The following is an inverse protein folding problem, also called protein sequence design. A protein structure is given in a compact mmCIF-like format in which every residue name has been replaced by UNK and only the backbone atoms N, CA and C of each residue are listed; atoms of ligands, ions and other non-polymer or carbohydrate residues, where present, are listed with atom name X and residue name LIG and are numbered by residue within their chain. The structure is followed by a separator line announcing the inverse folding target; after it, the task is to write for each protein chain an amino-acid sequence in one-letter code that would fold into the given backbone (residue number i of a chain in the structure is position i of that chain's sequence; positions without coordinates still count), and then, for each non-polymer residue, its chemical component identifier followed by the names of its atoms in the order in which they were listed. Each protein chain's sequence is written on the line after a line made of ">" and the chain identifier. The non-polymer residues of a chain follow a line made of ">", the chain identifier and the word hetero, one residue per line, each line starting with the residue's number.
data_IF_161569888670
#
_entry.id   IF_161569888670
#
_cell.length_a   1.000
_cell.length_b   1.000
_cell.length_c   1.000
_cell.angle_alpha   90.00
_cell.angle_beta   90.00
_cell.angle_gamma   90.00
#
_symmetry.space_group_name_H-M   'P 1'
#
loop_
_entity.id
_entity.type
_entity.pdbx_description
1 polymer ?
#
# COMPACT_ATOMS: atom_id res chain seq x y z
N UNK A 1 3.53 -0.46 2.02
CA UNK A 1 2.46 -1.62 1.25
C UNK A 1 2.84 -2.80 1.51
N UNK A 2 3.63 -3.66 1.15
CA UNK A 2 3.69 -5.25 1.93
C UNK A 2 3.17 -5.07 2.90
N UNK A 3 3.26 -4.50 4.52
CA UNK A 3 3.07 -4.54 5.96
C UNK A 3 1.48 -4.29 5.91
N UNK A 4 1.16 -3.29 5.09
CA UNK A 4 0.15 -2.76 5.19
C UNK A 4 -1.22 -4.38 5.12
N UNK A 5 -0.96 -4.43 3.70
CA UNK A 5 -1.89 -5.71 2.77
C UNK A 5 -1.55 -7.30 3.66
N UNK A 6 -0.26 -7.10 4.49
CA UNK A 6 -0.11 -8.25 5.06
C UNK A 6 -0.82 -8.47 6.24
N UNK A 7 -1.31 -7.73 7.03
CA UNK A 7 -1.98 -6.92 8.06
C UNK A 7 -3.05 -7.46 7.94
N UNK A 8 -3.95 -6.44 6.93
CA UNK A 8 -5.23 -6.48 6.18
C UNK A 8 -5.55 -7.91 6.03
N UNK A 9 -4.73 -8.77 5.25
CA UNK A 9 -5.79 -10.13 4.47
C UNK A 9 -5.67 -10.80 5.86
N UNK A 10 -4.47 -10.74 6.81
CA UNK A 10 -4.83 -11.54 8.06
C UNK A 10 -5.93 -11.21 8.88
N UNK A 11 -6.32 -10.03 9.03
CA UNK A 11 -7.53 -9.33 10.21
C UNK A 11 -8.89 -9.89 9.56
N UNK A 12 -8.96 -9.82 8.34
CA UNK A 12 -10.14 -10.12 6.90
C UNK A 12 -10.11 -11.38 7.43
N UNK A 13 -9.45 -12.21 7.55
CA UNK A 13 -9.59 -13.78 7.78
C UNK A 13 -9.98 -13.87 9.08
N UNK A 14 -9.17 -12.88 9.85
CA UNK A 14 -9.50 -13.20 11.32
C UNK A 14 -11.13 -13.05 11.82
N UNK A 15 -11.38 -11.99 11.22
CA UNK A 15 -12.52 -11.29 11.92
C UNK A 15 -13.68 -12.06 11.27
N UNK A 16 -14.27 -12.63 10.07
CA UNK A 16 -15.24 -13.86 10.29
C UNK A 16 -15.44 -15.11 10.88
N UNK A 17 -14.43 -15.33 11.26
CA UNK A 17 -14.04 -16.45 12.34
C UNK A 17 -14.53 -16.40 13.90
N UNK A 18 -14.30 -15.01 14.16
CA UNK A 18 -14.50 -14.41 15.38
C UNK A 18 -15.64 -14.35 15.32
N UNK A 19 -16.55 -13.57 14.28
CA UNK A 19 -18.66 -13.14 14.33
C UNK A 19 -18.86 -14.60 14.08
N UNK A 20 -18.46 -15.71 13.07
CA UNK A 20 -18.90 -17.57 13.37
C UNK A 20 -19.43 -17.96 14.78
N UNK A 21 -18.21 -17.58 15.31
CA UNK A 21 -17.77 -17.95 16.73
C UNK A 21 -19.10 -17.14 17.87
N UNK A 22 -19.16 -16.05 17.80
CA UNK A 22 -19.60 -15.12 18.51
C UNK A 22 -21.12 -15.19 17.75
N UNK A 23 -21.59 -15.89 16.77
CA UNK A 23 -23.15 -16.33 16.39
C UNK A 23 -23.14 -17.44 17.02
N UNK A 24 -21.92 -18.95 17.10
CA UNK A 24 -22.61 -19.68 17.35
C UNK A 24 -23.13 -20.31 19.47
N UNK A 25 -22.19 -19.19 19.95
CA UNK A 25 -22.58 -18.53 20.84
C UNK A 25 -23.57 -18.35 21.51
N UNK A 26 -24.24 -17.29 20.62
CA UNK A 26 -25.41 -16.88 20.81
C UNK A 26 -26.97 -17.34 20.25
N UNK A 27 -26.67 -18.64 19.33
CA UNK A 27 -27.49 -19.11 18.68
C UNK A 27 -28.11 -20.89 19.58
N UNK A 28 -27.44 -20.68 20.56
CA UNK A 28 -27.64 -21.86 21.77
C UNK A 28 -27.88 -23.49 20.86
N UNK A 29 -27.00 -24.35 21.84
CA UNK A 29 -27.34 -25.97 21.33
C UNK A 29 -29.10 -26.38 21.36
N UNK A 30 -30.43 -25.57 21.79
CA UNK A 30 -30.95 -25.98 22.17
C UNK A 30 -31.75 -26.42 20.84
N UNK A 31 -31.71 -25.93 19.68
CA UNK A 31 -31.92 -26.09 18.08
C UNK A 31 -31.46 -27.56 17.59
N UNK A 32 -30.34 -27.84 17.88
CA UNK A 32 -29.45 -28.62 17.29
C UNK A 32 -30.03 -30.68 18.12
N UNK A 33 -30.74 -30.31 19.60
CA UNK A 33 -31.31 -31.24 20.70
C UNK A 33 -32.64 -31.67 19.51
N UNK A 34 -33.70 -31.04 19.34
CA UNK A 34 -34.53 -31.28 18.40
C UNK A 34 -34.16 -31.29 17.31
N UNK A 35 -33.62 -31.27 16.63
CA UNK A 35 -33.24 -31.73 14.97
C UNK A 35 -32.15 -32.75 15.04
N UNK A 36 -31.64 -33.16 15.85
CA UNK A 36 -30.69 -34.11 15.67
C UNK A 36 -29.19 -33.68 15.15
N UNK A 37 -29.99 -32.70 13.51
CA UNK A 37 -28.63 -32.15 12.94
C UNK A 37 -29.19 -30.81 12.94
N UNK A 38 -28.17 -29.68 12.71
CA UNK A 38 -28.61 -28.31 12.35
C UNK A 38 -29.60 -28.66 11.08
N UNK A 39 -30.45 -27.94 10.98
CA UNK A 39 -31.37 -27.88 9.46
C UNK A 39 -30.10 -26.59 8.82
N UNK A 40 -30.28 -27.18 7.27
CA UNK A 40 -29.60 -26.11 6.36
C UNK A 40 -29.83 -24.38 6.39
N UNK A 41 -31.04 -24.42 6.93
CA UNK A 41 -31.25 -22.56 6.91
C UNK A 41 -30.46 -22.05 8.50
N UNK A 42 -30.58 -22.86 9.09
CA UNK A 42 -29.61 -22.59 10.71
C UNK A 42 -28.47 -22.31 10.12
N UNK A 43 -27.80 -23.24 9.57
CA UNK A 43 -26.14 -23.52 9.26
C UNK A 43 -25.94 -21.85 8.54
N UNK A 44 -26.92 -21.56 7.38
CA UNK A 44 -26.66 -20.06 7.11
C UNK A 44 -26.74 -19.30 7.91
N UNK A 45 -27.61 -18.99 8.92
CA UNK A 45 -27.87 -18.49 9.91
C UNK A 45 -27.06 -17.80 10.78
N UNK A 46 -25.63 -18.92 10.55
CA UNK A 46 -24.77 -18.96 11.46
C UNK A 46 -23.37 -18.12 10.84
N UNK A 47 -23.32 -17.97 9.65
CA UNK A 47 -22.84 -16.83 8.53
C UNK A 47 -23.00 -15.48 8.56
N UNK A 48 -21.97 -14.94 8.40
CA UNK A 48 -21.96 -13.08 8.33
C UNK A 48 -22.90 -12.96 7.62
N UNK A 49 -23.85 -11.49 7.57
CA UNK A 49 -24.56 -10.92 6.54
C UNK A 49 -23.73 -10.61 5.89
N UNK A 50 -23.85 -10.48 4.35
CA UNK A 50 -23.62 -9.73 3.22
C UNK A 50 -23.80 -7.68 3.64
N UNK A 51 -23.57 -7.44 3.81
CA UNK A 51 -23.76 -5.55 3.71
C UNK A 51 -23.79 -5.05 1.82
N UNK A 52 -25.30 -4.55 1.87
CA UNK A 52 -25.05 -4.06 0.07
C UNK A 52 -23.64 -3.30 0.01
N UNK A 53 -23.13 -2.52 1.62
CA UNK A 53 -21.64 -1.93 0.65
C UNK A 53 -20.26 -2.85 0.98
N UNK A 54 -20.81 -4.38 1.24
CA UNK A 54 -19.44 -5.27 1.58
C UNK A 54 -18.49 -5.11 0.86
N UNK A 55 -19.18 -4.68 -0.38
CA UNK A 55 -17.85 -4.77 -2.03
C UNK A 55 -16.99 -3.36 -1.53
N UNK A 56 -17.69 -2.33 -0.84
CA UNK A 56 -16.91 -0.94 -0.76
C UNK A 56 -15.40 -0.93 -0.15
N UNK A 57 -15.01 -1.87 1.05
CA UNK A 57 -13.68 -2.29 1.45
C UNK A 57 -12.92 -2.83 0.74
N UNK A 58 -13.46 -3.82 -0.21
CA UNK A 58 -12.44 -4.77 -1.01
C UNK A 58 -12.13 -3.60 -2.58
N UNK A 59 -12.84 -3.25 -2.74
CA UNK A 59 -12.76 -2.09 -4.15
C UNK A 59 -11.39 -0.90 -3.16
N UNK A 60 -11.76 -0.81 -2.21
CA UNK A 60 -10.62 0.46 -1.35
C UNK A 60 -9.71 -0.21 -1.27
N UNK A 61 -9.35 -0.99 -1.10
CA UNK A 61 -8.30 -2.04 -0.86
C UNK A 61 -7.24 -2.43 -2.00
N UNK A 62 -7.88 -2.42 -3.32
CA UNK A 62 -7.12 -2.22 -4.68
C UNK A 62 -7.49 -1.18 -5.14
N UNK A 63 -7.89 -0.49 -5.25
CA UNK A 63 -7.61 1.21 -5.42
C UNK A 63 -6.31 2.14 -4.59
N UNK A 64 -6.23 1.48 -3.70
CA UNK A 64 -5.08 2.29 -2.35
C UNK A 64 -4.00 1.32 -3.06
N UNK A 65 -3.98 -0.16 -3.29
CA UNK A 65 -3.01 -0.89 -3.94
C UNK A 65 -2.36 -0.43 -5.51
N UNK A 66 -3.06 0.00 -6.20
CA UNK A 66 -3.18 0.80 -7.44
C UNK A 66 -2.36 2.01 -7.14
N UNK A 67 -2.64 2.72 -6.26
CA UNK A 67 -2.45 4.11 -5.85
C UNK A 67 -0.61 3.66 -5.86
N UNK A 68 -0.50 3.35 -4.80
CA UNK A 68 0.71 2.88 -4.41
C UNK A 68 1.81 2.16 -5.66
N UNK A 69 0.90 1.38 -6.46
CA UNK A 69 1.87 1.03 -7.77
C UNK A 69 2.06 2.06 -8.60
N UNK A 70 1.15 2.91 -8.67
CA UNK A 70 1.85 3.79 -10.17
C UNK A 70 2.07 5.29 -9.80
N UNK A 71 1.55 6.11 -8.16
CA UNK A 71 2.29 7.26 -8.27
C UNK A 71 4.02 7.15 -7.61
N UNK A 72 4.46 5.79 -7.46
CA UNK A 72 5.79 5.76 -6.46
C UNK A 72 6.21 4.74 -7.21
N UNK A 73 6.04 4.73 -8.27
CA UNK A 73 6.97 3.58 -9.29
C UNK A 73 8.30 3.70 -9.87
N UNK A 74 8.76 5.33 -9.80
CA UNK A 74 9.94 5.85 -10.39
C UNK A 74 10.95 5.24 -8.77
N UNK A 75 10.24 5.47 -7.56
CA UNK A 75 11.31 5.16 -6.38
C UNK A 75 11.24 3.47 -6.46
N UNK A 76 10.55 3.09 -6.42
CA UNK A 76 10.41 1.55 -6.01
C UNK A 76 10.06 0.29 -7.77
N UNK A 77 10.96 0.29 -8.65
CA UNK A 77 10.40 -0.76 -9.70
C UNK A 77 9.82 -2.04 -9.23
N UNK A 78 10.42 -2.80 -8.29
CA UNK A 78 9.80 -3.90 -8.31
C UNK A 78 8.35 -4.03 -7.74
N UNK A 79 7.99 -2.60 -6.99
CA UNK A 79 6.15 -2.72 -6.36
C UNK A 79 5.03 -3.58 -7.04
N UNK A 80 5.68 -3.20 -8.56
CA UNK A 80 4.64 -3.83 -9.46
C UNK A 80 4.59 -5.82 -8.94
N UNK A 81 5.70 -6.64 -9.08
CA UNK A 81 6.20 -7.53 -8.49
C UNK A 81 5.34 -8.11 -7.20
N UNK A 82 5.59 -7.45 -6.00
CA UNK A 82 4.63 -7.73 -4.68
C UNK A 82 3.19 -7.75 -5.22
N UNK A 83 2.77 -6.20 -5.94
CA UNK A 83 1.58 -6.03 -5.98
C UNK A 83 0.96 -7.33 -6.89
N UNK A 84 1.49 -7.80 -7.94
CA UNK A 84 1.07 -9.07 -8.37
C UNK A 84 0.91 -10.40 -7.85
N UNK A 85 1.67 -10.84 -6.82
CA UNK A 85 1.61 -11.78 -6.19
C UNK A 85 0.68 -11.56 -4.95
N UNK A 86 0.63 -10.40 -4.70
CA UNK A 86 -0.56 -10.01 -3.44
C UNK A 86 -1.84 -10.31 -4.03
N UNK A 87 -1.95 -10.05 -5.29
CA UNK A 87 -3.71 -10.06 -6.07
C UNK A 87 -3.93 -11.40 -6.22
N UNK A 88 -2.52 -12.26 -6.23
CA UNK A 88 -2.96 -13.72 -6.58
C UNK A 88 -3.24 -14.22 -5.32
N UNK A 89 -3.28 -14.39 -4.49
CA UNK A 89 -3.30 -14.27 -3.00
C UNK A 89 -4.52 -14.15 -2.45
N UNK A 90 -4.71 -12.66 -2.72
CA UNK A 90 -6.00 -12.07 -2.15
C UNK A 90 -7.73 -12.44 -2.77
N UNK A 91 -7.36 -12.94 -4.37
CA UNK A 91 -8.21 -13.66 -5.10
C UNK A 91 -9.22 -14.88 -4.67
N UNK A 92 -7.43 -15.71 -4.04
CA UNK A 92 -7.68 -16.84 -3.58
C UNK A 92 -8.43 -16.75 -2.14
N UNK A 93 -7.86 -16.37 -1.65
CA UNK A 93 -9.29 -15.51 0.37
C UNK A 93 -9.82 -14.84 -0.09
N UNK A 94 -10.22 -14.37 -0.97
CA UNK A 94 -11.86 -13.40 -0.78
C UNK A 94 -12.52 -14.06 -2.11
N UNK A 95 -12.47 -15.18 -2.54
CA UNK A 95 -13.26 -16.52 -3.10
C UNK A 95 -13.38 -17.38 -1.73
N UNK A 96 -12.85 -17.98 -0.93
CA UNK A 96 -13.04 -18.41 0.74
C UNK A 96 -13.32 -17.89 1.44
N UNK A 97 -13.60 -16.36 1.42
CA UNK A 97 -14.19 -15.69 2.77
C UNK A 97 -15.88 -15.85 2.13
N UNK A 98 -16.06 -14.96 0.39
CA UNK A 98 -17.16 -15.32 0.04
C UNK A 98 -18.31 -16.79 0.07
N UNK A 99 -17.32 -17.69 -0.03
CA UNK A 99 -17.75 -18.64 -0.12
C UNK A 99 -18.34 -19.60 1.37
N UNK A 100 -16.99 -19.34 2.47
CA UNK A 100 -17.12 -20.19 3.35
C UNK A 100 -17.68 -19.26 4.86
N UNK A 101 -17.58 -17.77 4.71
CA UNK A 101 -17.72 -17.03 5.71
C UNK A 101 -18.92 -16.04 5.65
N UNK A 102 -19.35 -15.89 4.37
CA UNK A 102 -20.69 -14.80 3.92
C UNK A 102 -21.57 -15.71 4.20
N UNK A 103 -22.83 -15.15 4.12
CA UNK A 103 -24.14 -15.88 3.55
C UNK A 103 -24.44 -15.44 2.23
N UNK A 104 -24.85 -16.11 1.26
CA UNK A 104 -25.01 -16.25 0.01
C UNK A 104 -25.38 -14.63 -0.10
N UNK A 105 -25.08 -13.31 -0.99
CA UNK A 105 -25.59 -12.23 -1.30
C UNK A 105 -26.57 -12.13 -2.18
N UNK A 106 -27.67 -11.27 -2.37
CA UNK A 106 -28.68 -11.30 -3.44
C UNK A 106 -28.05 -10.71 -4.63
N UNK A 107 -27.90 -11.22 -5.85
CA UNK A 107 -27.40 -11.38 -6.70
C UNK A 107 -28.03 -10.08 -7.69
N UNK A 108 -26.83 -8.85 -8.29
CA UNK A 108 -27.17 -7.44 -8.60
C UNK A 108 -26.78 -7.57 -9.72
N UNK A 109 -27.26 -7.29 -11.11
CA UNK A 109 -26.95 -7.02 -12.38
C UNK A 109 -26.36 -5.14 -12.28
N UNK A 110 -24.80 -5.43 -12.51
CA UNK A 110 -24.32 -3.81 -12.65
C UNK A 110 -23.64 -3.68 -13.90
N UNK A 111 -23.96 -2.87 -14.30
CA UNK A 111 -23.15 -2.43 -16.15
C UNK A 111 -21.43 -2.16 -16.14
N UNK A 112 -21.01 -1.39 -14.83
CA UNK A 112 -20.29 -1.36 -14.44
C UNK A 112 -19.07 -1.28 -13.18
N UNK A 113 -17.87 -0.67 -13.02
CA UNK A 113 -17.52 -0.80 -11.32
C UNK A 113 -17.86 0.30 -10.96
N UNK A 114 -18.77 1.21 -11.65
CA UNK A 114 -19.37 2.58 -11.08
C UNK A 114 -17.92 3.49 -11.12
N UNK A 115 -18.60 4.62 -9.90
CA UNK A 115 -17.51 5.44 -9.36
C UNK A 115 -15.97 5.12 -9.48
N UNK A 116 -15.37 3.70 -9.05
CA UNK A 116 -14.00 3.58 -9.06
C UNK A 116 -13.33 3.33 -10.63
N UNK A 117 -13.49 3.36 -11.43
CA UNK A 117 -13.41 3.64 -12.86
C UNK A 117 -12.89 5.38 -13.21
N UNK A 118 -13.36 6.12 -12.46
CA UNK A 118 -13.08 7.48 -12.62
C UNK A 118 -11.83 8.08 -11.56
N UNK A 119 -12.19 7.30 -10.27
CA UNK A 119 -10.83 7.64 -9.37
C UNK A 119 -9.60 6.68 -9.97
N UNK A 120 -9.85 5.28 -10.63
CA UNK A 120 -8.52 5.01 -11.13
C UNK A 120 -8.22 5.97 -12.27
N UNK A 121 -8.98 6.18 -12.98
CA UNK A 121 -8.62 7.22 -14.58
C UNK A 121 -8.09 8.62 -13.85
N UNK A 122 -8.46 9.37 -12.63
CA UNK A 122 -7.95 10.19 -11.58
C UNK A 122 -6.53 9.75 -11.21
N UNK A 123 -6.20 8.78 -10.67
CA UNK A 123 -4.84 8.27 -10.24
C UNK A 123 -4.00 8.02 -11.01
N UNK A 124 -4.38 7.66 -12.36
CA UNK A 124 -3.17 7.37 -13.78
C UNK A 124 -2.68 8.55 -13.79
N UNK A 125 -3.70 9.56 -14.18
CA UNK A 125 -3.56 11.17 -14.71
C UNK A 125 -2.53 11.84 -13.39
N UNK A 126 -2.87 12.06 -12.37
CA UNK A 126 -1.71 12.30 -10.92
C UNK A 126 -0.19 11.63 -11.38
N UNK A 127 -0.61 10.15 -11.65
CA UNK A 127 0.56 9.35 -11.35
C UNK A 127 2.16 9.44 -12.18
N UNK A 128 1.04 10.28 -13.70
CA UNK A 128 2.23 10.75 -14.26
C UNK A 128 3.17 12.03 -13.83
N UNK A 129 2.22 12.90 -13.94
CA UNK A 129 2.47 14.17 -12.65
C UNK A 129 3.60 13.78 -11.78
N UNK A 130 3.09 13.09 -11.12
CA UNK A 130 3.81 12.65 -9.22
C UNK A 130 5.32 12.05 -10.30
N UNK A 131 5.20 10.91 -10.71
CA UNK A 131 6.32 10.36 -11.65
C UNK A 131 7.35 11.68 -11.65
N UNK A 132 7.18 12.25 -12.47
CA UNK A 132 8.02 13.22 -13.47
C UNK A 132 8.31 14.39 -12.02
N UNK A 133 7.94 14.97 -11.10
CA UNK A 133 8.72 15.61 -10.00
C UNK A 133 9.30 14.73 -9.07
N UNK A 134 9.34 13.30 -9.00
CA UNK A 134 10.12 12.40 -8.12
C UNK A 134 10.83 12.02 -9.13
N UNK A 135 11.28 12.05 -10.20
CA UNK A 135 12.09 11.96 -11.04
C UNK A 135 13.45 13.25 -11.22
N UNK A 136 12.35 14.30 -11.29
CA UNK A 136 13.07 15.74 -11.16
C UNK A 136 13.82 16.16 -9.97
N UNK A 137 12.65 15.82 -8.63
CA UNK A 137 13.50 16.78 -7.60
C UNK A 137 13.84 15.87 -6.76
N UNK A 138 13.11 14.34 -6.57
CA UNK A 138 13.63 13.55 -5.52
C UNK A 138 14.85 12.73 -6.01
N UNK A 139 15.57 12.59 -6.92
CA UNK A 139 16.70 11.67 -7.73
C UNK A 139 17.42 12.48 -8.02
N UNK A 140 18.52 12.17 -7.89
CA UNK A 140 19.92 12.68 -8.42
C UNK A 140 20.07 12.53 -9.89
N UNK A 141 18.97 11.72 -10.63
CA UNK A 141 19.48 11.72 -11.62
C UNK A 141 19.45 13.04 -12.82
N UNK A 142 18.70 14.28 -12.42
CA UNK A 142 19.53 15.36 -13.28
C UNK A 142 20.48 16.27 -12.75
N UNK A 143 21.00 16.24 -11.10
CA UNK A 143 22.23 16.57 -11.32
C UNK A 143 23.25 15.75 -11.34
N UNK A 144 22.79 14.89 -11.76
CA UNK A 144 24.49 13.49 -12.58
C UNK A 144 24.12 13.87 -13.84
N UNK A 145 23.40 14.04 -14.82
CA UNK A 145 22.80 13.97 -16.06
C UNK A 145 23.68 15.81 -16.49
N UNK A 146 23.63 17.00 -15.61
CA UNK A 146 24.24 18.60 -15.26
C UNK A 146 25.67 17.98 -15.74
N UNK A 147 26.10 17.44 -14.45
CA UNK A 147 27.75 17.04 -14.00
C UNK A 147 27.99 16.33 -15.41
N UNK A 148 27.71 15.45 -15.96
CA UNK A 148 27.84 14.63 -17.07
C UNK A 148 28.42 15.59 -17.88
N UNK A 149 27.65 16.19 -18.73
CA UNK A 149 26.97 17.35 -19.99
C UNK A 149 27.71 18.01 -19.90
N UNK A 150 27.93 19.07 -18.57
CA UNK A 150 28.15 20.34 -18.82
C UNK A 150 29.78 20.47 -18.14
N UNK A 151 30.01 19.91 -16.91
CA UNK A 151 30.89 19.83 -16.46
C UNK A 151 31.86 18.83 -16.40
N UNK A 152 31.64 17.88 -16.65
CA UNK A 152 32.97 16.53 -16.83
C UNK A 152 33.25 16.53 -18.47
N UNK A 153 34.71 16.78 -18.34
CA UNK A 153 35.48 16.28 -19.25
C UNK A 153 35.59 15.06 -19.92
N UNK A 154 35.34 13.92 -19.44
CA UNK A 154 35.41 12.72 -19.91
C UNK A 154 34.06 12.35 -19.86
N UNK A 155 32.96 12.76 -19.56
CA UNK A 155 31.19 12.28 -19.80
C UNK A 155 31.07 11.22 -18.45
N UNK A 156 32.40 11.37 -17.54
CA UNK A 156 32.14 10.29 -16.43
C UNK A 156 31.64 11.30 -15.51
N UNK A 157 31.10 10.45 -14.65
CA UNK A 157 30.66 10.68 -13.04
C UNK A 157 31.84 11.27 -11.67
N UNK A 158 32.93 10.51 -12.89
CA UNK A 158 34.62 10.42 -11.39
C UNK A 158 34.39 12.17 -10.94
N UNK A 159 34.74 12.22 -9.86
CA UNK A 159 34.18 13.39 -9.00
C UNK A 159 32.89 14.04 -9.14
N UNK A 160 31.80 13.44 -9.27
CA UNK A 160 30.34 13.73 -8.66
C UNK A 160 30.28 14.67 -7.17
N UNK A 161 31.05 13.46 -6.66
CA UNK A 161 30.51 13.70 -5.29
C UNK A 161 31.49 15.13 -4.65
N UNK A 162 32.29 15.18 -5.15
CA UNK A 162 33.50 16.18 -4.72
C UNK A 162 32.62 17.58 -5.41
N UNK A 163 31.94 17.15 -6.32
CA UNK A 163 31.55 18.51 -7.00
C UNK A 163 29.72 19.14 -6.26
N UNK A 164 29.42 17.77 -5.51
CA UNK A 164 28.20 18.36 -5.64
C UNK A 164 28.05 18.60 -3.67
N UNK A 165 28.97 18.80 -2.82
CA UNK A 165 29.27 18.75 -1.79
C UNK A 165 29.73 20.06 -1.28
N UNK A 166 29.36 20.97 -1.05
CA UNK A 166 29.66 22.27 -0.56
C UNK A 166 30.17 22.35 0.53
N UNK A 167 31.79 23.14 0.43
CA UNK A 167 32.65 23.57 1.27
C UNK A 167 31.72 24.69 2.45
N UNK A 168 31.78 24.10 3.75
CA UNK A 168 31.48 25.53 4.98
C UNK A 168 32.48 25.58 5.51
N UNK A 169 33.18 26.73 6.00
CA UNK A 169 34.08 27.23 7.45
C UNK A 169 33.23 27.37 7.97
N UNK A 170 33.78 26.46 9.19
CA UNK A 170 33.42 26.37 11.00
C UNK A 170 33.57 27.82 11.55
N UNK A 171 34.40 28.39 11.13
CA UNK A 171 34.32 29.59 11.51
C UNK A 171 33.23 30.53 11.45
N UNK A 172 32.38 30.74 10.20
CA UNK A 172 31.12 31.48 10.14
C UNK A 172 29.94 30.86 10.84
N UNK A 173 30.17 30.15 11.64
CA UNK A 173 28.97 29.87 12.79
C UNK A 173 28.83 30.89 14.01
N UNK A 174 28.02 31.53 13.80
CA UNK A 174 27.70 32.04 15.39
C UNK A 174 28.21 31.65 16.61
N UNK A 175 28.84 32.27 17.66
CA UNK A 175 29.26 31.96 18.75
C UNK A 175 28.79 31.18 19.49
N UNK A 176 27.54 31.04 19.10
CA UNK A 176 26.84 29.90 20.17
C UNK A 176 26.48 28.57 19.85
N UNK A 177 27.13 28.63 18.58
CA UNK A 177 26.67 27.02 18.04
C UNK A 177 28.29 26.69 17.44
N UNK A 178 29.43 27.56 17.63
CA UNK A 178 30.53 27.07 17.32
C UNK A 178 31.00 26.11 18.45
N UNK A 179 31.36 24.61 17.97
CA UNK A 179 31.94 24.00 18.72
C UNK A 179 33.39 24.27 19.86
N UNK A 180 32.96 23.96 21.32
CA UNK A 180 33.75 24.69 22.25
C UNK A 180 35.36 23.71 22.09
N UNK A 181 35.20 22.51 21.49
CA UNK A 181 36.42 21.82 21.02
C UNK A 181 37.86 22.87 20.38
N UNK A 182 38.88 22.90 20.52
CA UNK A 182 39.49 23.80 20.43
C UNK A 182 40.80 23.01 18.82
N UNK A 183 40.18 21.55 18.31
CA UNK A 183 40.29 20.80 17.33
C UNK A 183 39.36 20.41 16.57
N UNK A 184 38.73 21.05 16.77
CA UNK A 184 37.69 21.54 15.09
C UNK A 184 38.21 21.44 13.78
N UNK A 185 37.22 20.92 13.33
CA UNK A 185 38.15 20.94 11.59
C UNK A 185 37.89 22.32 11.26
N UNK A 186 38.64 22.83 10.31
CA UNK A 186 38.37 24.01 9.76
C UNK A 186 37.60 24.44 8.76
N UNK A 187 37.04 23.31 8.19
CA UNK A 187 36.14 22.93 6.85
C UNK A 187 35.24 21.99 7.55
N UNK A 188 33.95 21.95 7.25
CA UNK A 188 33.17 20.94 7.14
C UNK A 188 32.40 20.75 5.19
N UNK A 189 32.25 19.37 4.80
CA UNK A 189 31.03 19.29 3.87
C UNK A 189 30.33 18.58 4.09
#
# INVERSE_FOLDING_TARGET
>A
MVGKQAMNTVVEMVLPLIFKWYNLVMVGDSLRDTYGSWPRWAKDFKLVNFDPRGLFPEYLEMVLQYGFVTIFVSSFPLAPLFAFLNNIFEMRLDARKLLSHFRRPIPQRVKDIGVWFKILDSIGKLAVITNAFIIAFTSNFIPELVYRYVVSDSKSLDGFLDYSLSTFQVADYPPQYRSPDSEAPDFCR
#
